data_IF_598650205416
#
_entry.id   IF_598650205416
#
_cell.length_a   1.000
_cell.length_b   1.000
_cell.length_c   1.000
_cell.angle_alpha   90.00
_cell.angle_beta   90.00
_cell.angle_gamma   90.00
#
_symmetry.space_group_name_H-M   'P 1'
#
loop_
_entity.id
_entity.type
_entity.pdbx_description
1 polymer ?
#
# COMPACT_ATOMS: atom_id res chain seq x y z
N UNK A 1 26.64 11.62 -16.86
CA UNK A 1 26.61 11.99 -15.67
C UNK A 1 27.50 13.26 -15.18
N UNK A 2 28.84 13.33 -15.62
CA UNK A 2 29.22 14.29 -15.04
C UNK A 2 29.13 15.48 -15.33
N UNK A 3 28.15 15.62 -17.00
CA UNK A 3 28.07 16.89 -16.85
C UNK A 3 26.49 17.29 -15.79
N UNK A 4 25.59 16.15 -16.11
CA UNK A 4 24.54 16.52 -14.94
C UNK A 4 25.62 16.94 -13.59
N UNK A 5 26.25 16.49 -13.20
CA UNK A 5 26.19 16.99 -11.88
C UNK A 5 26.99 18.08 -11.45
N UNK A 6 28.19 18.39 -12.75
CA UNK A 6 28.67 19.57 -12.43
C UNK A 6 27.21 20.71 -12.61
N UNK A 7 26.58 20.81 -13.75
CA UNK A 7 25.24 21.86 -13.54
C UNK A 7 24.74 21.65 -12.24
N UNK A 8 24.13 20.26 -11.59
CA UNK A 8 23.70 20.46 -10.51
C UNK A 8 24.58 21.19 -9.25
N UNK A 9 25.91 21.35 -9.10
CA UNK A 9 26.54 21.66 -8.07
C UNK A 9 26.26 23.50 -8.56
N UNK A 10 25.81 24.09 -9.70
CA UNK A 10 25.48 25.12 -9.67
C UNK A 10 24.74 25.43 -8.97
N UNK A 11 23.60 24.89 -8.59
CA UNK A 11 22.58 25.20 -7.81
C UNK A 11 22.63 25.84 -6.64
N UNK A 12 23.69 25.43 -5.92
CA UNK A 12 23.63 25.88 -4.38
C UNK A 12 23.04 25.38 -3.44
N UNK A 13 23.47 25.37 -2.32
CA UNK A 13 22.54 25.14 -0.87
C UNK A 13 21.16 25.61 -0.64
N UNK A 14 20.25 25.11 -0.47
CA UNK A 14 19.29 25.65 0.15
C UNK A 14 19.02 25.04 1.31
N UNK A 15 17.50 26.06 2.26
CA UNK A 15 17.00 25.51 3.34
C UNK A 15 16.35 24.14 3.06
N UNK A 16 16.27 23.31 3.92
CA UNK A 16 15.69 22.16 4.11
C UNK A 16 14.58 21.82 5.02
N UNK A 17 14.05 20.78 4.77
CA UNK A 17 12.32 20.80 5.18
C UNK A 17 12.47 20.63 7.17
N UNK A 18 13.79 19.81 7.01
CA UNK A 18 14.33 19.42 8.49
C UNK A 18 13.58 18.64 8.91
N UNK A 19 13.62 17.39 8.26
CA UNK A 19 12.51 16.05 9.23
C UNK A 19 13.51 15.68 9.74
N UNK A 20 13.07 14.79 11.04
CA UNK A 20 13.97 14.63 12.60
C UNK A 20 14.84 13.17 11.82
N UNK A 21 16.26 13.33 12.12
CA UNK A 21 17.41 12.07 11.67
C UNK A 21 18.18 12.08 12.99
N UNK A 22 18.27 10.66 13.56
CA UNK A 22 19.30 10.21 14.59
C UNK A 22 20.27 9.66 13.32
N UNK A 23 21.40 9.06 14.34
CA UNK A 23 22.13 8.20 13.54
C UNK A 23 21.33 6.63 13.49
N UNK A 24 21.49 6.56 12.17
CA UNK A 24 21.53 5.05 11.55
C UNK A 24 21.64 3.83 12.32
N UNK A 25 20.69 2.98 12.87
CA UNK A 25 20.88 2.00 13.04
C UNK A 25 20.96 0.47 12.16
N UNK A 26 21.18 -0.56 12.33
CA UNK A 26 20.79 -1.79 11.49
C UNK A 26 19.72 -2.12 11.58
N UNK A 27 19.01 -2.72 10.65
CA UNK A 27 17.96 -3.38 10.83
C UNK A 27 18.36 -4.58 11.75
N UNK A 28 16.61 -4.92 12.93
CA UNK A 28 17.09 -6.51 13.74
C UNK A 28 17.30 -7.93 12.85
N UNK A 29 16.93 -7.91 11.54
CA UNK A 29 17.58 -9.08 10.93
C UNK A 29 17.74 -8.30 9.57
N UNK A 30 18.50 -9.30 8.70
CA UNK A 30 19.22 -9.43 7.64
C UNK A 30 17.98 -9.23 6.41
N UNK A 31 18.67 -8.33 5.97
CA UNK A 31 17.48 -7.97 4.61
C UNK A 31 17.27 -9.14 3.71
N UNK A 32 18.72 -9.90 3.61
CA UNK A 32 18.19 -10.85 2.72
C UNK A 32 16.89 -12.02 2.66
N UNK A 33 16.74 -11.68 4.07
CA UNK A 33 15.40 -12.95 4.74
C UNK A 33 14.19 -12.73 4.36
N UNK A 34 14.32 -11.22 3.46
CA UNK A 34 13.06 -10.42 2.79
C UNK A 34 12.21 -11.90 1.95
N UNK A 35 13.37 -12.35 1.41
CA UNK A 35 13.37 -13.24 -0.18
C UNK A 35 12.22 -14.35 0.41
N UNK A 36 12.44 -15.03 1.45
CA UNK A 36 12.01 -15.98 2.21
C UNK A 36 10.80 -15.44 3.07
N UNK A 37 10.39 -14.54 3.34
CA UNK A 37 9.01 -14.05 3.81
C UNK A 37 7.68 -14.01 2.60
N UNK A 38 8.26 -13.45 1.65
CA UNK A 38 6.90 -13.23 0.66
C UNK A 38 6.68 -13.75 0.19
N UNK A 39 5.69 -15.07 0.39
CA UNK A 39 5.10 -16.26 -0.24
C UNK A 39 5.18 -16.13 -2.35
N UNK A 40 5.77 -16.51 -2.96
CA UNK A 40 5.20 -16.86 -4.28
C UNK A 40 3.85 -16.61 -4.64
N UNK A 41 3.13 -17.32 -3.51
CA UNK A 41 1.83 -17.34 -4.07
C UNK A 41 0.86 -15.90 -3.49
N UNK A 42 -0.43 -15.44 -3.85
CA UNK A 42 -0.62 -14.19 -3.52
C UNK A 42 -2.01 -14.55 -2.40
N UNK A 43 -2.37 -15.80 -2.19
CA UNK A 43 -3.12 -16.05 -0.65
C UNK A 43 -2.30 -16.45 0.35
N UNK A 44 -1.41 -16.39 0.41
CA UNK A 44 -0.45 -17.07 1.27
C UNK A 44 -0.50 -15.94 2.56
N UNK A 45 -0.54 -16.17 3.53
CA UNK A 45 -0.77 -15.13 4.77
C UNK A 45 0.88 -15.08 4.99
N UNK A 46 1.17 -14.23 5.74
CA UNK A 46 2.17 -13.95 6.34
C UNK A 46 2.51 -12.57 6.88
N UNK A 47 2.86 -12.67 8.58
CA UNK A 47 3.32 -10.97 9.48
C UNK A 47 3.79 -10.08 8.51
N UNK A 48 3.27 -9.03 8.44
CA UNK A 48 4.60 -7.74 7.84
C UNK A 48 5.02 -7.39 9.05
N UNK A 49 5.10 -7.52 10.12
CA UNK A 49 6.30 -7.27 11.22
C UNK A 49 7.47 -7.78 11.05
N UNK A 50 7.67 -8.72 10.43
CA UNK A 50 8.46 -9.68 9.73
C UNK A 50 9.40 -8.58 8.77
N UNK A 51 8.53 -8.21 7.39
CA UNK A 51 9.08 -7.24 6.54
C UNK A 51 9.63 -5.65 7.38
N UNK A 52 8.91 -5.62 7.77
CA UNK A 52 9.31 -4.00 9.38
C UNK A 52 10.76 -4.77 9.29
N UNK A 53 10.54 -5.32 10.72
CA UNK A 53 11.77 -5.65 11.38
C UNK A 53 13.23 -5.76 10.69
N UNK A 54 13.15 -5.63 8.99
CA UNK A 54 14.14 -6.22 7.99
C UNK A 54 14.17 -4.69 7.32
N UNK A 55 13.58 -3.68 7.00
CA UNK A 55 13.24 -2.24 6.70
C UNK A 55 13.63 -1.40 8.14
N UNK A 56 13.47 -1.50 8.98
CA UNK A 56 13.33 0.00 10.37
C UNK A 56 14.93 -0.23 10.72
N UNK A 57 15.20 0.59 11.20
CA UNK A 57 16.20 0.67 12.24
C UNK A 57 16.18 -0.23 13.73
N UNK A 58 16.91 -1.09 14.00
CA UNK A 58 16.68 -1.84 15.18
C UNK A 58 15.52 -1.80 15.91
N UNK A 59 15.42 -1.26 17.66
CA UNK A 59 13.91 -1.38 18.01
C UNK A 59 13.67 -0.58 17.60
N UNK A 60 13.15 0.83 16.28
CA UNK A 60 12.83 2.03 16.30
C UNK A 60 11.52 2.10 15.94
N UNK A 61 10.49 0.57 15.73
CA UNK A 61 9.07 0.14 16.16
C UNK A 61 8.45 0.33 16.93
N UNK A 62 7.28 1.56 16.67
CA UNK A 62 6.69 1.94 17.72
C UNK A 62 5.31 1.88 17.35
N UNK A 63 4.44 0.18 17.65
CA UNK A 63 3.33 0.10 16.61
C UNK A 63 1.69 0.83 17.75
N UNK A 64 1.35 2.21 17.14
CA UNK A 64 0.02 2.70 17.00
C UNK A 64 -1.07 2.11 16.93
N UNK A 65 -1.97 1.95 18.20
CA UNK A 65 -3.34 1.63 18.60
C UNK A 65 -3.05 -0.48 18.31
N UNK A 66 -2.10 -1.19 18.29
CA UNK A 66 -1.25 -2.53 18.17
C UNK A 66 -2.81 -3.27 18.38
N UNK A 67 -3.20 -3.24 19.46
CA UNK A 67 -5.24 -4.13 19.47
C UNK A 67 -6.49 -3.30 18.74
N UNK A 68 -6.13 -2.71 17.79
CA UNK A 68 -7.53 -2.41 17.40
C UNK A 68 -6.96 -1.89 15.33
N UNK A 69 -8.22 -1.91 14.61
CA UNK A 69 -7.86 -2.50 13.47
C UNK A 69 -6.61 -2.79 13.27
N UNK A 70 -6.22 -4.36 13.09
CA UNK A 70 -5.02 -5.12 12.91
C UNK A 70 -5.05 -5.69 11.79
N UNK A 71 -5.80 -5.82 10.66
CA UNK A 71 -5.37 -5.54 9.17
C UNK A 71 -4.83 -4.33 8.61
N UNK A 72 -4.16 -3.07 8.95
CA UNK A 72 -3.23 -2.22 8.64
C UNK A 72 -2.33 -2.19 10.26
N UNK A 73 -1.39 -2.18 9.93
CA UNK A 73 -0.53 -1.96 10.87
C UNK A 73 -0.19 -0.55 10.85
N UNK A 74 0.04 0.59 11.78
CA UNK A 74 0.64 1.71 11.98
C UNK A 74 1.53 1.66 12.75
N UNK A 75 2.43 2.99 12.46
CA UNK A 75 3.02 3.08 13.61
C UNK A 75 4.62 4.07 13.20
N UNK A 76 5.24 4.41 14.17
CA UNK A 76 6.83 5.35 13.87
C UNK A 76 8.10 4.32 14.19
N UNK A 77 8.37 4.70 13.13
CA UNK A 77 10.03 3.94 13.18
C UNK A 77 10.88 4.85 12.86
N UNK A 78 12.22 4.54 12.14
CA UNK A 78 13.54 4.83 11.40
C UNK A 78 14.14 4.44 10.62
N UNK A 79 14.19 4.59 9.36
CA UNK A 79 14.69 4.30 8.02
C UNK A 79 16.30 5.05 8.55
N UNK A 80 17.07 4.37 8.42
CA UNK A 80 18.68 5.39 7.72
C UNK A 80 18.93 6.26 8.82
N UNK A 81 18.23 6.33 9.68
CA UNK A 81 18.06 7.40 11.03
C UNK A 81 16.37 8.38 10.73
N UNK A 82 15.93 8.37 9.62
CA UNK A 82 15.09 9.17 9.04
C UNK A 82 13.66 8.78 9.86
N UNK A 83 13.03 9.66 11.04
CA UNK A 83 11.72 9.55 11.23
C UNK A 83 10.75 9.51 10.47
N UNK A 84 10.10 8.37 10.49
CA UNK A 84 8.99 8.02 9.35
C UNK A 84 7.15 7.50 10.41
N UNK A 85 6.58 7.68 9.75
CA UNK A 85 5.02 6.97 9.94
C UNK A 85 5.32 6.19 9.07
N UNK A 86 4.73 4.67 9.41
CA UNK A 86 4.18 3.96 8.37
C UNK A 86 2.93 3.32 8.39
N UNK A 87 2.53 2.98 7.61
CA UNK A 87 1.20 2.04 7.17
C UNK A 87 0.86 1.18 6.09
N UNK A 88 0.76 -0.12 6.82
CA UNK A 88 1.32 -1.20 5.71
C UNK A 88 0.30 -2.64 6.11
N UNK A 89 -0.34 -2.61 5.27
CA UNK A 89 -1.38 -3.73 5.20
C UNK A 89 -0.95 -5.44 6.03
N UNK A 90 -1.52 -5.71 6.88
CA UNK A 90 -1.19 -6.83 7.53
C UNK A 90 -2.07 -7.97 6.73
N UNK A 91 -0.93 -9.28 6.43
CA UNK A 91 -1.57 -10.09 5.23
C UNK A 91 -2.15 -11.23 6.30
N UNK A 92 -1.63 -11.24 7.61
CA UNK A 92 -1.96 -12.83 8.38
C UNK A 92 -3.21 -12.37 8.73
N UNK A 93 -3.48 -13.53 9.42
CA UNK A 93 -5.36 -13.45 9.70
C UNK A 93 -5.58 -13.11 10.96
N UNK A 94 -6.41 -12.17 11.35
CA UNK A 94 -6.45 -11.19 12.62
C UNK A 94 -7.72 -11.70 13.38
N UNK A 95 -8.12 -11.44 14.31
CA UNK A 95 -9.33 -11.34 15.18
C UNK A 95 -9.60 -9.95 15.64
N UNK A 96 -10.77 -9.31 15.06
CA UNK A 96 -11.36 -8.09 15.15
C UNK A 96 -11.74 -7.81 17.62
N UNK A 97 -11.01 -7.23 17.55
CA UNK A 97 -11.67 -6.41 19.20
C UNK A 97 -12.67 -6.11 18.77
N UNK A 98 -13.70 -6.54 18.72
CA UNK A 98 -15.03 -6.22 19.21
C UNK A 98 -15.66 -5.48 20.40
N UNK A 99 -15.36 -4.62 20.90
CA UNK A 99 -16.20 -4.28 22.26
C UNK A 99 -17.26 -4.81 22.97
N UNK A 100 -17.08 -4.82 24.17
CA UNK A 100 -18.01 -5.96 25.30
C UNK A 100 -19.58 -6.25 24.73
N UNK A 101 -20.36 -5.25 23.63
CA UNK A 101 -21.37 -5.76 23.14
C UNK A 101 -21.38 -6.67 21.93
N UNK A 102 -20.21 -7.11 21.10
CA UNK A 102 -20.41 -8.47 20.29
C UNK A 102 -20.05 -9.67 20.92
N UNK A 103 -20.67 -10.59 20.82
CA UNK A 103 -20.57 -11.99 21.20
C UNK A 103 -19.40 -13.20 20.51
N UNK A 104 -19.34 -12.15 19.65
CA UNK A 104 -18.53 -12.82 18.48
C UNK A 104 -17.14 -12.43 17.85
N UNK A 105 -15.85 -12.85 18.33
CA UNK A 105 -14.12 -12.68 17.87
C UNK A 105 -14.69 -12.93 16.50
N UNK A 106 -14.73 -11.83 15.51
CA UNK A 106 -14.98 -11.74 14.51
C UNK A 106 -13.24 -12.01 13.50
N UNK A 107 -13.32 -12.54 13.11
CA UNK A 107 -11.88 -13.23 12.13
C UNK A 107 -11.73 -12.17 10.99
N UNK A 108 -10.85 -11.41 10.49
CA UNK A 108 -10.68 -10.67 9.32
C UNK A 108 -9.71 -10.98 8.89
N UNK A 109 -9.87 -10.93 7.30
CA UNK A 109 -8.64 -11.75 6.45
C UNK A 109 -7.77 -10.31 6.32
N UNK A 110 -6.64 -11.28 6.03
CA UNK A 110 -5.40 -10.40 6.05
C UNK A 110 -5.34 -9.39 4.32
N UNK A 111 -4.59 -8.27 4.38
CA UNK A 111 -5.03 -7.68 3.19
C UNK A 111 -6.08 -6.94 2.49
N UNK A 112 -6.97 -6.96 3.68
CA UNK A 112 -8.59 -6.42 3.53
C UNK A 112 -8.77 -5.32 4.54
N UNK A 113 -9.26 -4.08 3.93
CA UNK A 113 -9.20 -3.15 4.75
C UNK A 113 -11.27 -3.10 5.42
N UNK A 114 -10.98 -3.13 6.80
CA UNK A 114 -12.20 -2.87 7.57
C UNK A 114 -12.27 -1.60 7.98
N UNK A 115 -13.66 -1.41 8.60
CA UNK A 115 -13.88 0.11 8.89
C UNK A 115 -12.77 0.17 10.27
N UNK A 116 -12.54 -0.49 11.00
CA UNK A 116 -11.80 -0.42 12.14
C UNK A 116 -10.33 0.02 12.14
N UNK A 117 -9.76 -0.96 10.96
CA UNK A 117 -8.54 -0.44 9.87
C UNK A 117 -8.88 1.05 9.46
N UNK A 118 -9.17 1.14 9.01
CA UNK A 118 -9.54 2.64 8.23
C UNK A 118 -9.27 3.23 8.89
N UNK A 119 -10.47 3.49 9.85
CA UNK A 119 -10.27 4.70 11.21
C UNK A 119 -9.24 4.99 11.62
N UNK A 120 -8.46 3.78 11.95
CA UNK A 120 -7.27 3.42 12.52
C UNK A 120 -5.61 4.18 11.63
N UNK A 121 -5.97 4.05 10.62
CA UNK A 121 -4.89 4.49 9.37
C UNK A 121 -5.32 5.90 9.17
N UNK A 122 -6.32 6.55 9.14
CA UNK A 122 -6.72 7.95 8.93
C UNK A 122 -6.29 8.68 9.95
N UNK A 123 -6.55 8.22 11.15
CA UNK A 123 -6.30 9.06 12.48
C UNK A 123 -4.64 9.02 12.51
N UNK A 124 -3.97 7.74 11.96
CA UNK A 124 -2.69 7.68 12.05
C UNK A 124 -2.00 8.58 10.58
N UNK A 125 -2.30 9.12 9.63
CA UNK A 125 -1.85 9.40 8.66
C UNK A 125 -1.92 11.57 9.21
N UNK A 126 -3.10 11.43 9.56
CA UNK A 126 -3.32 12.97 10.24
C UNK A 126 -2.40 13.30 11.27
N UNK A 127 -2.53 12.42 12.01
CA UNK A 127 -1.07 12.88 13.59
C UNK A 127 0.41 13.05 12.39
N UNK A 128 0.81 12.08 11.57
CA UNK A 128 1.86 12.14 10.75
C UNK A 128 2.17 13.58 10.13
N UNK A 129 0.65 14.07 9.50
CA UNK A 129 0.74 15.32 8.92
C UNK A 129 0.72 16.63 9.69
N UNK A 130 0.24 16.71 10.83
CA UNK A 130 0.03 17.74 11.98
C UNK A 130 1.25 17.63 12.42
N UNK A 131 2.32 16.40 12.42
CA UNK A 131 3.84 16.75 13.25
C UNK A 131 4.90 16.30 12.05
N UNK A 132 4.34 16.90 10.65
CA UNK A 132 5.59 16.96 9.36
C UNK A 132 6.56 15.80 9.06
N UNK A 133 6.23 14.47 9.55
CA UNK A 133 6.51 13.13 9.50
C UNK A 133 6.35 12.47 8.76
N UNK A 134 7.31 12.21 7.47
CA UNK A 134 7.03 11.39 6.12
C UNK A 134 6.86 10.53 6.37
N UNK A 135 5.74 10.09 5.67
CA UNK A 135 4.57 8.71 5.53
C UNK A 135 5.30 7.97 4.55
N UNK A 136 5.40 6.34 4.70
CA UNK A 136 6.00 5.36 4.13
C UNK A 136 4.59 4.28 4.10
N UNK A 137 4.17 3.64 3.39
CA UNK A 137 3.13 3.13 2.88
C UNK A 137 3.63 1.43 2.29
N UNK A 138 3.62 0.50 2.71
CA UNK A 138 3.83 -0.93 2.33
C UNK A 138 2.19 -1.61 2.21
N UNK A 139 2.52 -1.97 0.56
CA UNK A 139 0.96 -2.47 -0.04
C UNK A 139 0.67 -3.80 -0.32
N UNK A 140 0.14 -4.51 0.59
CA UNK A 140 -0.39 -5.56 0.24
C UNK A 140 -1.88 -5.43 0.44
N UNK A 141 -2.46 -4.86 -0.55
CA UNK A 141 -4.31 -5.07 -0.62
C UNK A 141 -4.82 -5.29 -1.11
N UNK A 142 -6.09 -6.27 -0.89
CA UNK A 142 -6.84 -6.64 -1.89
C UNK A 142 -8.16 -5.95 -2.47
N UNK A 143 -8.31 -4.65 -1.47
CA UNK A 143 -9.31 -4.03 -1.38
C UNK A 143 -9.79 -3.62 0.01
N UNK A 144 -11.17 -2.89 0.47
CA UNK A 144 -12.10 -2.97 1.21
C UNK A 144 -13.00 -4.34 1.06
N UNK A 145 -13.57 -4.63 2.80
CA UNK A 145 -14.48 -5.76 3.44
C UNK A 145 -15.53 -4.87 2.00
N UNK A 146 -16.32 -5.88 1.70
CA UNK A 146 -17.75 -5.55 1.37
C UNK A 146 -18.58 -6.28 1.54
N UNK A 147 -19.81 -5.95 1.40
CA UNK A 147 -21.37 -7.06 1.63
C UNK A 147 -22.11 -6.32 2.63
N UNK A 148 -22.77 -6.32 2.86
CA UNK A 148 -24.06 -5.68 3.27
C UNK A 148 -23.53 -5.59 4.67
N UNK A 149 -23.36 -6.44 5.46
CA UNK A 149 -22.85 -5.75 6.95
C UNK A 149 -21.66 -4.96 7.11
N UNK A 150 -20.77 -5.33 5.78
CA UNK A 150 -19.45 -4.03 6.02
C UNK A 150 -20.34 -2.70 5.46
N UNK A 151 -21.33 -2.12 4.75
CA UNK A 151 -21.55 -1.12 4.43
C UNK A 151 -22.63 -0.96 5.19
N UNK A 152 -23.69 -1.52 5.69
CA UNK A 152 -24.45 -0.92 7.43
C UNK A 152 -23.18 -0.90 8.40
N UNK A 153 -22.36 -1.80 8.63
CA UNK A 153 -21.12 -0.92 9.58
C UNK A 153 -20.52 -0.13 8.78
N UNK A 154 -20.56 0.66 7.94
CA UNK A 154 -20.04 2.40 7.71
C UNK A 154 -18.62 1.94 6.79
N UNK A 155 -18.22 1.10 6.89
CA UNK A 155 -17.08 1.10 5.84
C UNK A 155 -16.90 1.74 4.57
N UNK A 156 -17.91 2.25 3.91
CA UNK A 156 -17.67 3.29 3.07
C UNK A 156 -17.65 5.07 4.00
N UNK A 157 -18.09 4.82 5.10
CA UNK A 157 -17.62 6.33 5.81
C UNK A 157 -16.41 6.47 6.47
N UNK A 158 -16.05 4.95 6.97
CA UNK A 158 -14.79 4.83 7.46
C UNK A 158 -13.71 4.94 6.43
N UNK A 159 -13.69 4.71 5.28
CA UNK A 159 -12.65 4.26 3.99
C UNK A 159 -13.12 5.51 3.42
N UNK A 160 -14.14 6.64 3.25
CA UNK A 160 -13.61 7.46 3.14
C UNK A 160 -12.61 8.79 4.02
N UNK A 161 -12.83 8.22 5.15
CA UNK A 161 -11.90 9.28 5.89
C UNK A 161 -10.57 8.40 5.87
N UNK A 162 -9.97 7.45 5.56
CA UNK A 162 -8.40 7.17 5.23
C UNK A 162 -8.33 7.89 3.87
N UNK A 163 -9.43 7.53 2.81
CA UNK A 163 -8.78 8.19 1.32
C UNK A 163 -8.95 9.54 1.62
N UNK A 164 -9.76 10.23 2.65
CA UNK A 164 -9.20 11.59 2.35
C UNK A 164 -8.54 12.47 3.47
N UNK A 165 -7.75 11.04 4.37
CA UNK A 165 -6.48 11.77 5.08
C UNK A 165 -5.47 11.32 3.89
N UNK A 166 -5.05 10.54 2.94
CA UNK A 166 -3.95 10.25 2.21
C UNK A 166 -4.13 11.47 1.55
N UNK A 167 -5.18 12.09 0.54
CA UNK A 167 -5.15 12.55 -0.29
C UNK A 167 -5.37 13.98 -0.08
N UNK A 168 -5.22 14.58 1.05
CA UNK A 168 -5.17 15.99 1.41
C UNK A 168 -3.65 15.80 2.62
N UNK A 169 -3.16 14.15 2.45
CA UNK A 169 -1.43 14.75 3.27
C UNK A 169 -0.61 15.38 2.35
N UNK A 170 0.04 16.29 3.03
CA UNK A 170 0.89 17.26 2.80
C UNK A 170 2.44 16.72 3.13
N UNK A 171 2.39 15.59 3.87
CA UNK A 171 3.92 15.08 4.04
C UNK A 171 4.68 14.68 2.69
N UNK A 172 5.40 14.31 3.04
CA UNK A 172 6.26 12.97 1.69
C UNK A 172 5.63 12.11 1.81
N UNK A 173 4.82 11.51 0.78
CA UNK A 173 4.08 10.26 0.71
C UNK A 173 5.54 9.19 -0.05
N UNK A 174 5.75 7.90 0.52
CA UNK A 174 6.33 6.96 -0.19
C UNK A 174 5.91 5.55 -0.27
N UNK A 175 5.44 5.10 -1.22
CA UNK A 175 4.76 3.59 -1.04
C UNK A 175 5.92 2.51 -2.06
N UNK A 176 5.46 1.34 -1.32
CA UNK A 176 6.41 0.45 -1.71
C UNK A 176 5.14 -0.77 -1.64
N UNK A 177 4.60 -1.22 -3.13
CA UNK A 177 3.75 -2.20 -3.71
C UNK A 177 4.82 -3.98 -3.90
N UNK A 178 4.66 -4.43 -2.02
CA UNK A 178 5.32 -5.82 -1.85
C UNK A 178 4.40 -7.09 -2.11
N UNK A 179 3.35 -6.58 -2.69
CA UNK A 179 2.30 -7.93 -3.05
C UNK A 179 0.92 -7.08 -3.83
N UNK A 180 -0.30 -7.38 -3.43
CA UNK A 180 -1.39 -7.11 -4.22
C UNK A 180 -1.43 -5.60 -3.85
N UNK A 181 -2.15 -5.06 -4.90
CA UNK A 181 -2.62 -3.68 -5.12
C UNK A 181 -3.65 -3.57 -5.69
N UNK A 182 -5.01 -3.91 -5.50
CA UNK A 182 -6.38 -3.25 -6.30
C UNK A 182 -7.28 -2.87 -5.45
N UNK A 183 -8.12 -2.39 -6.86
CA UNK A 183 -9.16 -1.21 -6.89
C UNK A 183 -9.19 -0.22 -5.78
N UNK A 184 -10.12 0.04 -4.87
CA UNK A 184 -10.05 1.19 -4.12
C UNK A 184 -9.27 0.95 -2.84
N UNK A 185 -8.70 -0.42 -2.76
CA UNK A 185 -7.37 -0.56 -1.68
C UNK A 185 -6.30 0.66 -2.15
N UNK A 186 -5.62 0.40 -3.54
CA UNK A 186 -4.72 1.16 -4.15
C UNK A 186 -4.81 2.20 -3.38
N UNK A 187 -6.08 3.44 -3.79
CA UNK A 187 -5.73 4.28 -3.35
C UNK A 187 -5.95 4.69 -2.22
N UNK A 188 -6.24 4.07 -1.18
CA UNK A 188 -6.53 3.85 0.38
C UNK A 188 -4.79 4.09 0.47
N UNK A 189 -4.13 3.22 -0.03
CA UNK A 189 -3.00 2.71 0.46
C UNK A 189 -1.81 3.90 -0.19
N UNK A 190 -2.16 4.82 -0.67
CA UNK A 190 -1.29 5.73 -1.30
C UNK A 190 -0.63 5.46 -2.57
N UNK A 191 -1.83 4.77 -3.26
CA UNK A 191 -1.52 4.53 -5.18
C UNK A 191 -1.29 6.02 -5.99
N UNK A 192 -0.70 5.47 -7.38
CA UNK A 192 0.07 6.72 -7.74
C UNK A 192 -0.78 8.35 -7.84
N UNK A 193 -2.32 7.77 -7.50
CA UNK A 193 -3.44 8.91 -7.93
C UNK A 193 -3.13 10.11 -7.01
N UNK A 194 -2.67 9.46 -5.71
CA UNK A 194 -2.54 10.62 -4.34
C UNK A 194 -0.93 11.25 -4.17
N UNK A 195 -0.33 11.17 -5.37
CA UNK A 195 1.01 11.93 -5.38
C UNK A 195 2.26 11.33 -4.71
N UNK A 196 2.48 10.04 -4.43
CA UNK A 196 3.59 9.49 -3.58
C UNK A 196 5.03 9.98 -4.28
N UNK A 197 5.96 10.41 -3.54
CA UNK A 197 7.08 11.31 -4.10
C UNK A 197 7.97 10.28 -4.69
N UNK A 198 7.88 8.60 -4.30
CA UNK A 198 8.45 7.30 -5.08
C UNK A 198 6.93 6.74 -4.94
N UNK A 199 6.91 5.72 -5.98
CA UNK A 199 6.43 4.35 -5.58
C UNK A 199 6.88 3.49 -6.60
N UNK A 200 7.54 2.41 -5.60
CA UNK A 200 8.29 1.42 -6.03
C UNK A 200 7.49 -0.11 -6.12
N UNK A 201 7.91 -0.88 -6.26
CA UNK A 201 7.04 -2.07 -6.60
C UNK A 201 8.55 -3.19 -6.56
N UNK A 202 8.39 -4.37 -5.87
CA UNK A 202 8.92 -5.75 -6.17
C UNK A 202 8.57 -6.59 -6.56
N UNK A 203 8.86 -7.21 -7.04
CA UNK A 203 9.18 -8.35 -8.19
C UNK A 203 7.55 -9.20 -8.07
N UNK A 204 7.40 -9.47 -6.89
CA UNK A 204 6.06 -10.27 -6.91
C UNK A 204 5.01 -9.17 -6.43
N UNK A 205 5.03 -7.79 -6.61
CA UNK A 205 3.63 -7.03 -7.02
C UNK A 205 2.96 -7.58 -7.93
N UNK A 206 1.69 -7.12 -7.54
CA UNK A 206 0.35 -7.53 -8.89
C UNK A 206 -1.05 -5.89 -8.57
N UNK A 207 -0.96 -5.15 -9.47
CA UNK A 207 -1.17 -3.87 -9.69
C UNK A 207 -2.47 -4.16 -10.67
N UNK A 208 -3.78 -3.93 -10.29
CA UNK A 208 -5.23 -4.39 -10.63
C UNK A 208 -6.26 -3.53 -10.13
N UNK A 209 -7.23 -3.69 -11.30
CA UNK A 209 -8.83 -3.61 -10.58
C UNK A 209 -8.99 -4.07 -9.30
N UNK A 210 -9.27 -5.72 -10.15
CA UNK A 210 -9.56 -6.38 -8.85
C UNK A 210 -8.61 -7.38 -9.17
N UNK A 211 -8.60 -8.69 -8.45
CA UNK A 211 -8.18 -10.04 -7.97
C UNK A 211 -8.60 -10.84 -9.41
N UNK A 212 -7.13 -11.39 -10.18
CA UNK A 212 -7.11 -12.35 -11.74
C UNK A 212 -8.31 -13.35 -11.84
N UNK A 213 -9.02 -13.92 -10.94
CA UNK A 213 -9.36 -15.21 -11.10
C UNK A 213 -11.35 -14.09 -11.07
N UNK A 214 -11.54 -12.95 -10.30
CA UNK A 214 -12.93 -12.86 -10.09
C UNK A 214 -12.77 -11.61 -11.23
N UNK A 215 -12.09 -11.32 -11.82
CA UNK A 215 -12.02 -10.05 -12.77
C UNK A 215 -12.12 -11.18 -13.89
N UNK A 216 -11.57 -12.18 -14.13
CA UNK A 216 -11.77 -13.04 -15.56
C UNK A 216 -13.16 -14.00 -15.28
N UNK A 217 -13.93 -14.05 -14.23
CA UNK A 217 -15.52 -14.54 -14.27
C UNK A 217 -16.33 -13.47 -14.38
N UNK A 218 -15.79 -12.10 -13.85
CA UNK A 218 -16.97 -11.14 -14.71
C UNK A 218 -16.63 -10.85 -16.24
N UNK A 219 -15.56 -10.52 -16.88
CA UNK A 219 -14.95 -10.41 -17.94
C UNK A 219 -15.49 -11.45 -18.70
N UNK A 220 -15.63 -12.75 -18.38
CA UNK A 220 -16.38 -14.35 -19.10
C UNK A 220 -17.73 -13.60 -19.75
N UNK A 221 -18.44 -13.58 -18.21
CA UNK A 221 -19.66 -13.24 -18.24
C UNK A 221 -20.20 -11.83 -18.98
N UNK A 222 -19.59 -11.39 -19.07
CA UNK A 222 -19.68 -9.96 -20.39
C UNK A 222 -19.66 -10.56 -21.75
N UNK A 223 -18.62 -11.34 -21.78
CA UNK A 223 -18.45 -11.80 -23.32
C UNK A 223 -19.46 -12.75 -23.67
N UNK A 224 -19.76 -13.15 -22.80
CA UNK A 224 -20.68 -14.42 -23.23
C UNK A 224 -22.03 -13.73 -23.21
N UNK A 225 -21.97 -12.41 -22.67
CA UNK A 225 -23.53 -11.93 -22.95
C UNK A 225 -23.73 -11.05 -24.31
N UNK A 226 -22.61 -10.68 -24.40
CA UNK A 226 -22.35 -10.29 -25.39
C UNK A 226 -22.70 -11.07 -27.04
N UNK A 227 -21.88 -12.16 -26.85
CA UNK A 227 -22.23 -13.33 -27.92
C UNK A 227 -23.24 -13.87 -28.03
N UNK A 228 -23.83 -13.48 -27.20
CA UNK A 228 -25.67 -14.45 -26.96
C UNK A 228 -26.85 -13.57 -27.52
N UNK A 229 -26.26 -11.74 -27.16
CA UNK A 229 -26.98 -11.23 -27.95
C UNK A 229 -27.21 -11.00 -29.63
N UNK A 230 -26.09 -11.76 -30.29
CA UNK A 230 -25.56 -11.51 -31.35
C UNK A 230 -26.02 -13.05 -32.31
N UNK A 231 -26.46 -13.88 -31.29
CA UNK A 231 -27.19 -15.11 -31.61
C UNK A 231 -26.29 -16.06 -31.88
N UNK A 232 -25.05 -16.20 -30.86
CA UNK A 232 -23.82 -16.92 -30.96
C UNK A 232 -23.74 -17.78 -29.45
N UNK A 233 -24.38 -18.64 -28.76
CA UNK A 233 -24.17 -19.25 -27.87
C UNK A 233 -23.06 -20.51 -27.95
N UNK A 234 -21.88 -20.28 -26.56
CA UNK A 234 -20.60 -21.11 -26.52
C UNK A 234 -20.94 -21.94 -25.98
N UNK A 235 -20.38 -22.94 -26.27
CA UNK A 235 -20.18 -24.27 -25.51
C UNK A 235 -19.50 -23.98 -24.19
N UNK A 236 -19.82 -25.28 -23.47
CA UNK A 236 -19.08 -25.32 -21.75
C UNK A 236 -17.28 -25.39 -21.98
N UNK A 237 -17.03 -26.23 -23.20
CA UNK A 237 -15.63 -26.44 -23.45
C UNK A 237 -15.03 -24.58 -24.37
N UNK A 238 -15.98 -24.28 -25.16
CA UNK A 238 -15.71 -23.04 -25.36
C UNK A 238 -15.36 -21.61 -24.53
N UNK A 239 -16.02 -21.85 -23.72
CA UNK A 239 -16.42 -20.98 -22.32
C UNK A 239 -15.28 -21.00 -21.63
N UNK A 240 -14.80 -22.55 -21.35
CA UNK A 240 -13.17 -22.48 -20.35
C UNK A 240 -11.85 -21.99 -21.32
N UNK A 241 -12.37 -22.15 -22.50
CA UNK A 241 -10.71 -21.92 -23.70
C UNK A 241 -10.90 -20.33 -23.28
N UNK A 242 -12.03 -19.71 -23.21
CA UNK A 242 -12.28 -18.12 -23.05
C UNK A 242 -11.81 -17.64 -21.96
N UNK A 243 -12.39 -17.89 -20.72
CA UNK A 243 -11.94 -18.08 -19.57
C UNK A 243 -10.30 -17.81 -19.51
N UNK A 244 -9.87 -19.10 -19.51
CA UNK A 244 -8.37 -19.39 -19.72
C UNK A 244 -7.22 -18.13 -20.57
N UNK A 245 -8.01 -17.99 -21.58
CA UNK A 245 -7.63 -16.35 -22.74
C UNK A 245 -7.40 -15.74 -21.83
N UNK A 246 -8.62 -15.23 -20.93
CA UNK A 246 -8.54 -14.29 -20.47
C UNK A 246 -7.86 -13.92 -19.03
N UNK A 247 -8.09 -15.25 -18.09
CA UNK A 247 -6.90 -15.31 -17.06
C UNK A 247 -5.66 -14.69 -17.52
N UNK A 248 -5.52 -15.63 -18.79
CA UNK A 248 -3.24 -14.99 -18.54
C UNK A 248 -3.55 -14.21 -19.52
N UNK A 249 -4.43 -13.21 -20.02
CA UNK A 249 -4.12 -12.13 -20.44
C UNK A 249 -4.11 -11.24 -19.31
N UNK A 250 -4.91 -11.50 -18.14
CA UNK A 250 -5.01 -10.16 -16.98
C UNK A 250 -3.73 -10.57 -16.03
N UNK A 251 -3.47 -11.66 -16.04
CA UNK A 251 -2.39 -11.90 -15.27
C UNK A 251 -1.26 -11.60 -15.39
N UNK A 252 -1.25 -11.68 -16.77
CA UNK A 252 0.63 -10.61 -17.31
C UNK A 252 0.17 -9.01 -17.11
N UNK A 253 -1.21 -8.76 -17.16
CA UNK A 253 -1.39 -7.70 -16.93
C UNK A 253 -1.32 -6.65 -16.02
N UNK A 254 -1.12 -7.75 -14.62
CA UNK A 254 -1.20 -7.39 -13.74
C UNK A 254 0.16 -7.07 -12.62
N UNK A 255 1.09 -7.84 -13.74
CA UNK A 255 2.28 -7.83 -13.01
C UNK A 255 3.22 -6.38 -13.59
N UNK A 256 3.95 -6.05 -12.11
CA UNK A 256 4.79 -5.02 -11.98
C UNK A 256 5.21 -4.16 -13.37
N UNK A 257 6.00 -5.00 -14.15
CA UNK A 257 6.54 -4.72 -15.43
C UNK A 257 5.15 -4.02 -16.86
N UNK A 258 4.45 -4.55 -16.13
CA UNK A 258 3.08 -4.05 -17.10
C UNK A 258 2.72 -2.19 -16.62
N UNK A 259 2.97 -2.57 -14.87
CA UNK A 259 2.64 -1.10 -14.57
C UNK A 259 3.99 0.14 -14.53
N UNK A 260 5.18 -0.59 -15.05
CA UNK A 260 6.75 0.55 -15.13
C UNK A 260 6.52 0.48 -16.17
N UNK A 261 6.34 -0.06 -17.43
CA UNK A 261 6.07 0.35 -19.01
C UNK A 261 4.88 1.57 -19.05
N UNK A 262 3.81 2.05 -18.37
CA UNK A 262 3.20 2.71 -18.21
C UNK A 262 3.12 3.61 -17.44
N UNK A 263 4.47 3.86 -16.33
CA UNK A 263 4.99 4.93 -15.53
C UNK A 263 3.69 4.81 -14.17
N UNK A 264 3.02 3.71 -14.06
CA UNK A 264 2.08 3.82 -12.91
C UNK A 264 3.18 3.36 -11.39
N UNK A 265 4.50 2.59 -11.54
CA UNK A 265 5.25 2.93 -10.76
C UNK A 265 6.68 3.28 -11.03
N UNK A 266 7.28 3.73 -10.33
CA UNK A 266 8.57 4.70 -10.64
C UNK A 266 10.16 3.61 -11.05
N UNK A 267 10.00 2.64 -10.15
CA UNK A 267 11.23 1.44 -10.23
C UNK A 267 11.06 0.50 -10.08
N UNK A 268 10.98 -1.10 -10.28
CA UNK A 268 10.74 -2.30 -9.87
C UNK A 268 12.34 -2.55 -9.31
N UNK A 269 12.08 -2.64 -8.18
CA UNK A 269 13.48 -2.89 -7.14
C UNK A 269 13.42 -4.19 -6.51
N UNK A 270 14.56 -4.38 -6.30
CA UNK A 270 15.30 -5.88 -5.42
C UNK A 270 14.10 -5.33 -4.07
N UNK A 271 13.73 -6.28 -2.91
CA UNK A 271 13.23 -5.87 -1.76
C UNK A 271 14.47 -5.95 -0.82
N UNK A 272 15.51 -6.05 -0.88
CA UNK A 272 16.48 -5.67 0.38
C UNK A 272 17.10 -4.54 -0.20
N UNK A 273 16.71 -4.22 -1.45
CA UNK A 273 17.21 -2.46 -1.73
C UNK A 273 16.08 -1.40 -1.37
N UNK A 274 15.15 -1.63 -0.62
CA UNK A 274 13.94 -1.18 -0.34
C UNK A 274 14.51 -0.08 0.75
N UNK A 275 15.39 -0.28 2.15
CA UNK A 275 15.95 0.70 2.85
C UNK A 275 16.44 1.98 2.38
N UNK A 276 17.12 1.59 1.66
CA UNK A 276 18.30 2.48 0.62
C UNK A 276 17.14 3.35 -0.15
N UNK A 277 16.24 2.71 -0.93
CA UNK A 277 15.55 3.37 -1.85
C UNK A 277 14.72 4.56 -0.86
N UNK A 278 14.33 4.23 0.12
CA UNK A 278 13.61 5.32 1.16
C UNK A 278 14.29 5.96 1.61
N UNK A 279 15.59 5.76 1.82
CA UNK A 279 16.70 6.87 2.81
C UNK A 279 16.92 7.49 1.69
N UNK A 280 17.24 7.35 0.42
CA UNK A 280 17.30 8.59 -0.20
C UNK A 280 15.94 8.76 -0.90
N UNK A 281 14.92 8.54 -0.65
CA UNK A 281 13.72 9.29 -0.90
C UNK A 281 13.46 10.79 -0.14
N UNK A 282 13.28 10.20 1.07
CA UNK A 282 12.89 10.83 1.98
C UNK A 282 14.30 12.00 2.58
N UNK A 283 15.87 11.95 2.29
CA UNK A 283 17.02 13.18 1.76
C UNK A 283 16.37 13.93 0.96
N UNK A 284 15.72 13.30 -0.59
CA UNK A 284 15.53 13.92 -1.72
C UNK A 284 14.78 15.31 -1.06
N UNK A 285 13.41 14.67 -0.33
CA UNK A 285 12.52 15.65 -0.12
C UNK A 285 12.67 16.76 0.79
N UNK A 286 14.04 16.22 1.33
CA UNK A 286 14.26 16.79 2.64
C UNK A 286 15.07 18.45 1.82
N UNK A 287 15.28 18.40 0.63
CA UNK A 287 15.86 19.34 0.27
C UNK A 287 14.55 20.68 -0.31
N UNK A 288 12.91 20.61 -0.19
CA UNK A 288 12.06 21.13 -0.22
C UNK A 288 11.32 21.02 1.42
N UNK A 289 11.62 22.54 1.29
CA UNK A 289 11.14 23.54 2.73
C UNK A 289 9.78 23.54 3.07
N UNK A 290 8.89 23.79 1.69
CA UNK A 290 8.24 24.33 1.16
C UNK A 290 6.75 23.17 1.79
N UNK A 291 6.02 23.55 2.95
CA UNK A 291 5.29 21.93 3.16
C UNK A 291 3.90 23.30 3.29
N UNK A 292 2.69 22.85 2.57
CA UNK A 292 1.17 23.70 2.39
C UNK A 292 0.90 23.42 4.17
N UNK A 293 -0.29 24.19 4.43
CA UNK A 293 -0.74 23.86 5.99
C UNK A 293 -1.39 22.97 5.52
N UNK A 294 -1.56 22.07 6.66
CA UNK A 294 -2.35 20.56 6.65
C UNK A 294 -3.97 21.05 7.49
N UNK A 295 -4.28 20.51 6.32
CA UNK A 295 -6.37 20.86 6.44
C UNK A 295 -7.24 19.98 5.84
N UNK A 296 -7.26 18.91 6.69
CA UNK A 296 -8.37 17.76 6.17
C UNK A 296 -9.40 18.02 5.76
N UNK A 297 -10.44 19.52 6.56
CA UNK A 297 -11.60 19.47 6.78
C UNK A 297 -11.98 18.82 7.68
N UNK A 298 -13.24 18.47 7.65
CA UNK A 298 -14.22 18.01 8.75
C UNK A 298 -14.00 16.61 8.90
N UNK A 299 -13.97 16.13 9.00
CA UNK A 299 -14.24 14.09 9.29
C UNK A 299 -15.01 14.55 10.41
N UNK A 300 -16.01 13.60 10.36
CA UNK A 300 -17.18 12.87 10.95
C UNK A 300 -16.79 11.60 11.64
N UNK A 301 -16.61 11.87 12.67
CA UNK A 301 -16.30 10.44 13.74
C UNK A 301 -17.07 9.72 14.22
#
# INVERSE_FOLDING_TARGET
LEKVRALVSHLGARERAGFARAAPQVPAFDAEELYGIIPEGSNQPYDMREVLARLVDGESWTEYKQGYGQTILTGYARIDGWSVGIVANQRSVVRAQTGKRSRSDEMQAGGVIYSDSADKAARFIMNCNQKRIPLVFLQDVTGFMVGARAEHGGIIKDGAKMVNAVSNSVVPKFTVVVGNSYGAGNYAMCGRAYDPRLILAWPTAKIAVMGGSQAAKVLLQIEVRKLQKQGNELTDEEQQALLDTIEDRYEKQTKPYYAAARLWVDEIIDPVTTRAWLSRGIAMADHNPETPPFNPGVIQT
#
